data_IF_023106973967
#
_entry.id   IF_023106973967
#
_cell.length_a   1.000
_cell.length_b   1.000
_cell.length_c   1.000
_cell.angle_alpha   90.00
_cell.angle_beta   90.00
_cell.angle_gamma   90.00
#
_symmetry.space_group_name_H-M   'P 1'
#
loop_
_entity.id
_entity.type
_entity.pdbx_description
1 polymer ?
#
# COMPACT_ATOMS: atom_id res chain seq x y z
N UNK A 1 -18.87 -2.16 -1.50
CA UNK A 1 -20.45 -2.90 -0.93
C UNK A 1 -21.15 -2.04 -1.20
N UNK A 2 -22.46 -3.17 -1.12
CA UNK A 2 -23.72 -1.86 -1.56
C UNK A 2 -24.80 -2.09 -0.29
N UNK A 3 -25.46 -1.24 0.53
CA UNK A 3 -26.11 -1.62 1.48
C UNK A 3 -27.78 -1.68 0.21
N UNK A 4 -28.47 -2.69 0.46
CA UNK A 4 -29.76 -2.96 -0.63
C UNK A 4 -30.95 -2.97 0.24
N UNK A 5 -30.81 -2.56 1.83
CA UNK A 5 -31.78 -2.81 2.43
C UNK A 5 -31.56 -1.47 4.12
N UNK A 6 -32.14 -0.88 4.27
CA UNK A 6 -31.86 -0.11 5.67
C UNK A 6 -33.05 0.20 6.49
N UNK A 7 -33.64 -0.66 7.41
CA UNK A 7 -34.73 -0.47 8.08
C UNK A 7 -34.23 -0.42 9.35
N UNK A 8 -34.97 -0.20 10.42
CA UNK A 8 -34.85 -0.29 11.43
C UNK A 8 -35.15 -1.96 12.41
N UNK A 9 -35.35 -2.65 11.67
CA UNK A 9 -35.92 -4.14 11.86
C UNK A 9 -34.82 -4.89 10.89
N UNK A 10 -34.28 -4.37 9.98
CA UNK A 10 -33.18 -5.37 8.73
C UNK A 10 -32.27 -4.48 8.25
N UNK A 11 -31.21 -4.96 8.23
CA UNK A 11 -29.93 -4.06 7.79
C UNK A 11 -29.35 -5.19 6.43
N UNK A 12 -29.69 -5.29 5.39
CA UNK A 12 -28.99 -5.90 4.22
C UNK A 12 -27.58 -5.41 3.42
N UNK A 13 -26.50 -6.31 3.76
CA UNK A 13 -25.38 -5.66 3.13
C UNK A 13 -24.73 -6.71 2.31
N UNK A 14 -24.31 -6.05 1.48
CA UNK A 14 -24.10 -6.88 0.04
C UNK A 14 -22.84 -6.78 -0.67
N UNK A 15 -21.68 -7.72 -0.37
CA UNK A 15 -19.98 -7.89 -0.54
C UNK A 15 -19.89 -8.27 -1.68
N UNK A 16 -19.56 -7.58 -2.85
CA UNK A 16 -18.78 -8.37 -4.32
C UNK A 16 -17.28 -8.09 -3.88
N UNK A 17 -16.38 -9.21 -3.74
CA UNK A 17 -14.98 -9.29 -4.50
C UNK A 17 -14.78 -8.78 -5.26
N UNK A 18 -14.48 -7.70 -5.68
CA UNK A 18 -14.02 -7.04 -7.26
C UNK A 18 -12.48 -7.48 -7.48
N UNK A 19 -12.10 -6.98 -6.72
CA UNK A 19 -10.26 -7.13 -6.47
C UNK A 19 -10.18 -8.55 -7.56
N UNK A 20 -10.78 -9.45 -6.85
CA UNK A 20 -9.94 -10.66 -7.13
C UNK A 20 -10.11 -11.06 -8.40
N UNK A 21 -11.72 -10.44 -8.41
CA UNK A 21 -11.99 -10.87 -10.11
C UNK A 21 -10.90 -10.12 -11.58
N UNK A 22 -10.75 -8.69 -10.98
CA UNK A 22 -9.32 -8.40 -11.82
C UNK A 22 -8.02 -9.08 -11.90
N UNK A 23 -7.75 -9.90 -10.59
CA UNK A 23 -6.32 -10.53 -10.31
C UNK A 23 -6.93 -12.11 -11.17
N UNK A 24 -8.28 -12.61 -11.39
CA UNK A 24 -8.18 -13.42 -11.99
C UNK A 24 -8.17 -13.13 -13.89
N UNK A 25 -8.47 -12.39 -14.51
CA UNK A 25 -7.65 -11.75 -15.67
C UNK A 25 -6.54 -11.84 -15.95
N UNK A 26 -5.98 -11.65 -14.70
CA UNK A 26 -3.94 -11.45 -15.45
C UNK A 26 -3.30 -12.65 -15.47
N UNK A 27 -4.20 -13.82 -15.40
CA UNK A 27 -3.44 -15.05 -15.33
C UNK A 27 -3.89 -15.47 -16.38
N UNK A 28 -4.92 -15.36 -17.59
CA UNK A 28 -4.66 -15.57 -18.79
C UNK A 28 -3.59 -14.82 -19.59
N UNK A 29 -3.39 -13.60 -19.39
CA UNK A 29 -2.60 -12.73 -20.11
C UNK A 29 -1.28 -13.14 -20.08
N UNK A 30 -0.53 -13.32 -18.76
CA UNK A 30 0.60 -14.06 -18.05
C UNK A 30 0.71 -15.47 -19.06
N UNK A 31 -0.27 -16.66 -19.06
CA UNK A 31 -0.02 -17.43 -19.80
C UNK A 31 -0.01 -17.00 -21.49
N UNK A 32 -0.75 -16.31 -22.08
CA UNK A 32 -0.42 -15.69 -23.06
C UNK A 32 1.22 -15.28 -23.52
N UNK A 33 1.69 -14.34 -22.52
CA UNK A 33 2.54 -13.67 -22.57
C UNK A 33 3.76 -15.29 -22.45
N UNK A 34 3.75 -15.86 -21.43
CA UNK A 34 4.56 -17.13 -21.28
C UNK A 34 4.63 -18.17 -22.58
N UNK A 35 3.63 -18.37 -23.15
CA UNK A 35 3.56 -19.05 -24.15
C UNK A 35 3.85 -18.83 -25.55
N UNK A 36 4.03 -17.80 -25.86
CA UNK A 36 4.42 -16.60 -26.99
C UNK A 36 5.52 -16.44 -26.54
N UNK A 37 6.19 -16.12 -25.95
CA UNK A 37 7.75 -16.29 -25.16
C UNK A 37 8.43 -17.53 -25.71
N UNK A 38 8.09 -18.61 -26.08
CA UNK A 38 8.34 -19.86 -26.78
C UNK A 38 8.23 -20.10 -27.73
N UNK A 39 6.89 -19.42 -28.67
CA UNK A 39 6.25 -18.81 -29.99
C UNK A 39 7.70 -18.06 -30.66
N UNK A 40 8.26 -17.80 -30.36
CA UNK A 40 9.55 -16.46 -30.92
C UNK A 40 9.85 -17.37 -32.69
N UNK A 41 9.33 -16.83 -34.11
CA UNK A 41 9.47 -17.12 -35.01
C UNK A 41 10.93 -16.74 -34.95
N UNK A 42 11.68 -18.04 -35.16
CA UNK A 42 13.10 -17.99 -35.62
C UNK A 42 13.25 -17.48 -37.04
N UNK A 43 13.32 -16.08 -37.06
CA UNK A 43 13.38 -15.59 -38.59
C UNK A 43 14.94 -16.47 -38.74
N UNK A 44 14.80 -17.65 -39.57
CA UNK A 44 16.40 -17.64 -40.42
C UNK A 44 16.68 -16.71 -41.43
N UNK A 45 17.64 -16.12 -40.95
CA UNK A 45 18.66 -15.42 -41.73
C UNK A 45 19.44 -16.24 -42.20
N UNK A 46 19.48 -17.08 -43.68
CA UNK A 46 20.51 -17.73 -44.21
C UNK A 46 21.38 -16.70 -44.80
N UNK A 47 22.94 -16.72 -44.61
CA UNK A 47 23.50 -16.17 -44.79
C UNK A 47 24.41 -17.20 -45.80
N UNK A 48 24.07 -17.19 -47.35
CA UNK A 48 24.69 -17.75 -48.29
C UNK A 48 25.99 -16.70 -48.55
N UNK A 49 27.21 -18.33 -47.94
CA UNK A 49 28.67 -18.12 -48.00
C UNK A 49 28.51 -18.75 -49.29
N UNK A 50 29.73 -18.29 -50.39
CA UNK A 50 30.21 -18.57 -51.60
C UNK A 50 30.62 -19.84 -51.51
N UNK A 51 30.82 -20.65 -52.50
CA UNK A 51 30.77 -22.20 -52.88
C UNK A 51 32.52 -22.72 -53.06
N UNK A 52 33.14 -23.07 -52.24
CA UNK A 52 34.67 -23.66 -52.81
C UNK A 52 34.36 -24.70 -53.48
N UNK A 53 34.50 -25.59 -54.49
CA UNK A 53 34.07 -26.69 -54.93
C UNK A 53 35.43 -27.28 -54.58
N UNK A 54 34.60 -28.79 -53.91
CA UNK A 54 35.27 -30.19 -54.05
C UNK A 54 34.71 -30.89 -52.77
N UNK A 55 34.27 -30.36 -51.56
CA UNK A 55 33.86 -31.44 -50.71
C UNK A 55 32.75 -30.75 -50.32
N UNK A 56 32.19 -31.86 -49.87
CA UNK A 56 30.92 -32.09 -48.86
C UNK A 56 31.26 -31.24 -47.31
N UNK A 57 30.07 -30.33 -47.37
CA UNK A 57 30.57 -29.58 -46.26
C UNK A 57 29.36 -29.95 -45.21
N UNK A 58 28.88 -30.74 -44.18
CA UNK A 58 28.43 -30.83 -42.79
C UNK A 58 28.15 -29.06 -42.45
N UNK A 59 27.04 -28.97 -42.76
CA UNK A 59 26.72 -27.55 -42.61
C UNK A 59 25.89 -27.98 -40.69
N UNK A 60 26.74 -27.52 -39.85
CA UNK A 60 26.14 -27.22 -38.41
C UNK A 60 25.48 -25.55 -38.36
N UNK A 61 23.42 -25.92 -37.95
CA UNK A 61 22.90 -24.80 -37.98
C UNK A 61 22.82 -24.58 -36.31
N UNK A 62 23.88 -23.59 -35.33
CA UNK A 62 23.44 -23.95 -33.95
C UNK A 62 22.35 -23.00 -34.08
N UNK A 63 21.60 -23.10 -33.74
CA UNK A 63 20.34 -22.35 -33.02
C UNK A 63 20.41 -22.46 -31.75
N UNK A 64 19.67 -20.73 -30.75
CA UNK A 64 20.37 -20.54 -29.51
C UNK A 64 19.93 -21.22 -28.81
N UNK A 65 18.82 -22.23 -28.88
CA UNK A 65 18.90 -23.55 -27.96
C UNK A 65 19.56 -24.94 -28.94
N UNK A 66 20.18 -25.57 -28.29
CA UNK A 66 20.83 -26.77 -28.35
C UNK A 66 20.13 -27.86 -29.20
N UNK A 67 19.94 -27.65 -30.32
CA UNK A 67 19.36 -28.57 -30.96
C UNK A 67 19.96 -29.24 -32.60
N UNK A 68 20.91 -29.85 -32.70
CA UNK A 68 21.47 -30.41 -34.02
C UNK A 68 20.97 -30.52 -35.27
N UNK A 69 20.37 -29.56 -36.10
CA UNK A 69 19.55 -30.27 -37.50
C UNK A 69 20.51 -31.10 -38.03
N UNK A 70 20.40 -31.98 -38.15
CA UNK A 70 21.12 -32.85 -39.19
C UNK A 70 20.72 -32.69 -40.28
N UNK A 71 21.10 -32.59 -41.48
CA UNK A 71 21.03 -32.41 -42.55
C UNK A 71 21.39 -33.59 -43.61
N UNK A 72 20.62 -33.96 -44.29
CA UNK A 72 20.81 -35.68 -44.94
C UNK A 72 20.44 -35.16 -46.72
N UNK A 73 21.21 -34.79 -47.15
CA UNK A 73 21.24 -34.38 -48.69
C UNK A 73 21.39 -35.86 -49.45
N UNK A 74 20.48 -36.12 -50.07
CA UNK A 74 20.33 -37.71 -51.15
C UNK A 74 20.79 -36.79 -52.71
N UNK A 75 21.55 -37.13 -53.17
CA UNK A 75 21.70 -37.08 -54.65
C UNK A 75 20.90 -37.60 -55.41
N UNK A 76 19.75 -37.99 -56.07
CA UNK A 76 18.86 -38.59 -56.74
C UNK A 76 18.98 -37.90 -58.45
N UNK A 77 19.14 -38.33 -59.54
CA UNK A 77 18.64 -38.13 -60.58
C UNK A 77 18.73 -36.69 -60.50
N UNK A 78 19.59 -36.00 -60.20
CA UNK A 78 19.58 -34.11 -60.33
C UNK A 78 18.16 -33.45 -59.53
N UNK A 79 17.86 -33.78 -58.72
CA UNK A 79 16.72 -33.30 -57.82
C UNK A 79 17.10 -33.39 -56.78
N UNK A 80 17.77 -32.41 -55.78
CA UNK A 80 18.10 -32.32 -54.66
C UNK A 80 16.92 -32.37 -53.74
N UNK A 81 16.52 -33.37 -52.45
CA UNK A 81 15.49 -33.59 -51.98
C UNK A 81 16.19 -33.52 -50.52
N UNK A 82 16.01 -32.19 -49.96
CA UNK A 82 15.87 -31.97 -48.23
C UNK A 82 15.18 -32.04 -47.64
N UNK A 83 15.19 -33.34 -46.93
CA UNK A 83 14.61 -34.31 -45.74
C UNK A 83 15.02 -33.28 -44.40
N UNK A 84 14.02 -32.32 -44.02
CA UNK A 84 14.44 -31.67 -42.60
C UNK A 84 14.01 -32.67 -41.80
N UNK A 85 14.14 -33.36 -40.37
CA UNK A 85 13.60 -34.06 -39.39
C UNK A 85 13.90 -33.33 -38.54
N UNK A 86 12.75 -32.39 -37.81
CA UNK A 86 12.55 -31.80 -36.83
C UNK A 86 12.07 -32.54 -35.49
N UNK A 87 13.45 -33.02 -34.26
CA UNK A 87 12.72 -33.92 -33.29
C UNK A 87 12.05 -32.73 -32.52
N UNK A 88 11.20 -31.99 -32.42
CA UNK A 88 10.70 -31.26 -31.34
C UNK A 88 9.27 -31.34 -30.63
N UNK A 89 8.42 -32.53 -31.06
CA UNK A 89 7.78 -33.05 -30.50
C UNK A 89 7.47 -32.25 -29.21
N UNK A 90 8.39 -32.69 -28.31
CA UNK A 90 8.07 -32.82 -26.82
C UNK A 90 8.13 -31.27 -26.33
N UNK A 91 8.11 -30.02 -27.32
CA UNK A 91 7.96 -28.74 -26.53
C UNK A 91 7.21 -28.53 -27.22
N UNK A 92 6.43 -28.97 -28.32
CA UNK A 92 4.85 -28.34 -28.40
C UNK A 92 3.91 -28.98 -27.16
N UNK A 93 3.84 -30.26 -27.15
CA UNK A 93 3.00 -31.21 -26.19
C UNK A 93 3.41 -30.38 -24.86
N UNK A 94 4.55 -30.28 -24.32
CA UNK A 94 5.01 -28.96 -23.05
C UNK A 94 4.14 -27.77 -23.27
N UNK A 95 4.25 -27.19 -23.59
CA UNK A 95 3.67 -25.95 -23.82
C UNK A 95 2.19 -25.74 -23.95
N UNK A 96 1.11 -26.95 -24.34
CA UNK A 96 -0.37 -27.31 -24.38
C UNK A 96 -0.11 -27.32 -22.83
N UNK A 97 0.40 -28.71 -22.22
CA UNK A 97 0.04 -29.00 -21.02
C UNK A 97 -0.05 -28.00 -20.04
N UNK A 98 1.04 -27.35 -20.34
CA UNK A 98 1.18 -26.24 -19.41
C UNK A 98 0.26 -24.68 -19.45
N UNK A 99 -0.37 -24.72 -20.60
CA UNK A 99 -1.08 -23.93 -21.00
C UNK A 99 -3.04 -24.17 -20.49
N UNK A 100 -2.90 -25.46 -20.32
CA UNK A 100 -4.29 -25.57 -20.16
C UNK A 100 -3.81 -25.88 -18.48
N UNK A 101 -3.01 -26.70 -17.50
CA UNK A 101 -3.10 -26.60 -16.17
C UNK A 101 -3.13 -24.96 -16.05
N UNK A 102 -2.19 -23.67 -16.55
CA UNK A 102 -2.48 -22.29 -15.87
C UNK A 102 -4.31 -21.74 -16.01
N UNK A 103 -4.67 -22.02 -17.59
CA UNK A 103 -6.29 -22.25 -17.60
C UNK A 103 -7.09 -22.69 -16.65
N UNK A 104 -6.03 -23.94 -16.39
CA UNK A 104 -7.45 -24.75 -15.21
C UNK A 104 -7.55 -24.31 -13.83
N UNK A 105 -6.27 -23.72 -13.80
CA UNK A 105 -5.83 -23.08 -12.18
C UNK A 105 -6.20 -21.89 -12.28
N UNK A 106 -6.54 -20.85 -13.18
CA UNK A 106 -7.10 -19.90 -13.34
C UNK A 106 -8.49 -19.98 -13.07
N UNK A 107 -9.15 -20.50 -13.60
CA UNK A 107 -10.71 -20.86 -13.36
C UNK A 107 -10.89 -21.22 -12.04
N UNK A 108 -10.18 -22.05 -11.79
CA UNK A 108 -10.50 -22.98 -10.16
C UNK A 108 -10.75 -21.72 -9.03
N UNK A 109 -9.29 -20.69 -9.32
CA UNK A 109 -9.31 -19.86 -8.77
C UNK A 109 -10.32 -18.91 -8.49
N UNK A 110 -10.31 -18.38 -10.16
CA UNK A 110 -12.13 -17.53 -10.30
C UNK A 110 -13.04 -17.99 -10.20
N UNK A 111 -13.27 -19.39 -10.33
CA UNK A 111 -14.89 -20.08 -9.18
C UNK A 111 -14.28 -19.56 -7.61
N UNK A 112 -13.44 -19.88 -6.97
CA UNK A 112 -13.32 -19.57 -5.91
C UNK A 112 -13.64 -18.14 -5.04
N UNK A 113 -13.44 -17.39 -6.05
CA UNK A 113 -13.10 -15.94 -6.04
C UNK A 113 -14.84 -15.34 -5.76
N UNK A 114 -15.45 -15.76 -7.01
CA UNK A 114 -16.61 -15.42 -7.54
C UNK A 114 -18.07 -15.16 -6.02
N UNK A 115 -17.45 -16.21 -5.13
CA UNK A 115 -18.26 -15.86 -3.74
C UNK A 115 -18.71 -14.79 -3.51
N UNK A 116 -20.12 -14.08 -3.35
CA UNK A 116 -20.57 -13.45 -2.79
C UNK A 116 -21.41 -13.73 -1.94
N UNK A 117 -21.05 -12.61 -0.70
CA UNK A 117 -21.63 -12.53 0.75
C UNK A 117 -22.25 -11.55 1.06
N UNK A 118 -23.36 -12.26 1.05
CA UNK A 118 -24.53 -10.79 1.96
C UNK A 118 -24.56 -11.57 3.45
N UNK A 119 -24.77 -10.10 4.14
CA UNK A 119 -24.83 -10.39 5.39
C UNK A 119 -26.39 -9.62 5.86
N UNK A 120 -27.22 -10.52 6.26
CA UNK A 120 -28.32 -9.87 6.78
C UNK A 120 -29.04 -10.22 8.46
N UNK A 121 -28.41 -8.82 8.75
CA UNK A 121 -29.45 -8.38 9.98
C UNK A 121 -30.46 -8.34 10.61
N UNK A 122 -31.18 -9.32 11.13
CA UNK A 122 -32.63 -8.91 11.28
C UNK A 122 -32.86 -9.30 12.97
N UNK A 123 -33.43 -8.20 13.51
CA UNK A 123 -33.63 -7.66 15.02
C UNK A 123 -34.90 -8.65 15.08
N UNK A 124 -36.09 -9.29 14.33
CA UNK A 124 -37.19 -9.56 14.30
C UNK A 124 -36.73 -11.02 14.71
N UNK A 125 -35.97 -11.57 14.14
CA UNK A 125 -35.29 -13.02 14.40
C UNK A 125 -34.16 -12.69 15.46
N UNK A 126 -34.01 -11.99 15.75
CA UNK A 126 -32.34 -11.80 16.76
C UNK A 126 -31.58 -12.21 15.85
N UNK A 127 -31.31 -12.36 15.07
CA UNK A 127 -30.44 -13.35 13.62
C UNK A 127 -29.36 -12.08 13.09
N UNK A 128 -28.07 -12.79 12.62
CA UNK A 128 -27.15 -12.54 11.47
C UNK A 128 -27.08 -13.78 10.75
N UNK A 129 -27.85 -13.34 9.25
CA UNK A 129 -27.60 -14.57 8.66
C UNK A 129 -26.61 -14.25 7.33
N UNK A 130 -25.17 -14.67 7.46
CA UNK A 130 -24.14 -14.96 6.73
C UNK A 130 -25.06 -15.56 5.60
N UNK A 131 -24.87 -14.99 4.24
CA UNK A 131 -25.27 -15.78 2.77
C UNK A 131 -23.86 -16.07 2.23
N UNK A 132 -23.21 -16.85 1.60
CA UNK A 132 -22.15 -17.30 0.99
C UNK A 132 -22.81 -18.16 -0.03
N UNK A 133 -22.90 -17.13 -1.57
CA UNK A 133 -23.47 -17.62 -2.85
C UNK A 133 -22.38 -17.72 -4.00
N UNK A 134 -22.08 -19.22 -3.53
CA UNK A 134 -21.15 -19.87 -4.65
C UNK A 134 -21.73 -20.22 -5.65
N UNK A 135 -20.92 -20.95 -7.39
CA UNK A 135 -21.56 -21.47 -7.99
C UNK A 135 -21.75 -22.86 -7.86
N UNK A 136 -21.42 -23.22 -6.34
CA UNK A 136 -21.96 -24.69 -6.23
C UNK A 136 -22.86 -24.55 -5.68
N UNK A 137 -23.52 -23.57 -5.33
CA UNK A 137 -24.95 -23.73 -4.07
C UNK A 137 -24.50 -22.48 -2.92
N UNK A 138 -25.63 -22.70 -2.16
CA UNK A 138 -25.50 -21.69 -1.53
C UNK A 138 -25.17 -21.80 0.37
N UNK A 139 -24.05 -21.03 1.15
CA UNK A 139 -23.81 -21.72 2.12
C UNK A 139 -24.02 -20.65 2.88
N UNK A 140 -25.35 -21.01 4.20
CA UNK A 140 -25.67 -19.76 5.26
C UNK A 140 -25.53 -20.25 6.31
N UNK A 141 -24.38 -19.56 6.96
CA UNK A 141 -24.40 -19.01 8.61
C UNK A 141 -25.41 -18.29 9.52
N UNK A 142 -25.98 -18.95 10.03
CA UNK A 142 -26.67 -17.98 11.43
C UNK A 142 -25.72 -17.91 12.50
N UNK A 143 -25.81 -16.12 13.15
CA UNK A 143 -24.87 -16.30 14.40
C UNK A 143 -26.64 -14.97 14.90
N UNK A 144 -26.57 -15.50 16.59
CA UNK A 144 -27.69 -14.43 16.99
C UNK A 144 -26.77 -13.35 17.13
N UNK A 145 -27.81 -12.14 17.38
CA UNK A 145 -27.28 -10.17 17.02
C UNK A 145 -26.55 -10.62 18.49
N UNK A 146 -27.04 -10.58 19.70
CA UNK A 146 -26.74 -10.82 20.76
C UNK A 146 -25.37 -11.51 21.27
N UNK A 147 -24.73 -12.30 20.14
CA UNK A 147 -23.79 -12.57 20.48
C UNK A 147 -22.12 -11.61 19.90
N UNK A 148 -22.85 -11.00 19.37
CA UNK A 148 -22.02 -9.96 18.65
C UNK A 148 -21.73 -8.36 19.95
N UNK A 149 -19.96 -8.91 20.62
CA UNK A 149 -19.78 -7.49 21.50
C UNK A 149 -19.73 -6.31 20.64
N UNK A 150 -18.69 -6.59 19.59
CA UNK A 150 -18.32 -5.10 19.39
C UNK A 150 -18.49 -5.63 17.41
N UNK A 151 -17.53 -4.30 16.28
CA UNK A 151 -17.55 -4.46 15.62
C UNK A 151 -15.92 -3.32 15.07
N UNK A 152 -15.46 -4.14 14.63
CA UNK A 152 -13.82 -3.44 14.57
C UNK A 152 -13.70 -3.48 12.84
N UNK A 153 -13.00 -2.88 12.46
CA UNK A 153 -12.09 -2.77 11.56
C UNK A 153 -10.50 -3.26 11.52
N UNK A 154 -10.31 -4.47 10.90
CA UNK A 154 -9.38 -5.26 11.37
C UNK A 154 -8.02 -5.00 10.47
N UNK A 155 -7.02 -4.90 11.24
CA UNK A 155 -5.84 -4.28 11.14
C UNK A 155 -5.32 -5.62 10.18
N UNK A 156 -5.48 -6.66 9.83
CA UNK A 156 -5.19 -8.03 9.10
C UNK A 156 -5.51 -7.52 7.40
N UNK A 157 -5.96 -6.65 6.62
CA UNK A 157 -6.23 -6.90 5.42
C UNK A 157 -5.61 -7.35 4.30
N UNK A 158 -5.55 -7.95 3.50
CA UNK A 158 -5.04 -8.35 2.09
C UNK A 158 -4.70 -7.21 1.48
N UNK A 159 -3.62 -6.46 1.50
CA UNK A 159 -3.06 -5.42 0.24
C UNK A 159 -3.26 -5.86 -1.42
N UNK A 160 -3.96 -5.11 -1.94
CA UNK A 160 -3.82 -5.22 -3.81
C UNK A 160 -3.81 -3.57 -4.08
N UNK A 161 -2.23 -4.15 -4.54
CA UNK A 161 -1.95 -2.57 -5.31
C UNK A 161 -1.87 -1.54 -4.22
N UNK A 162 -1.19 -2.37 -3.09
CA UNK A 162 -0.86 -1.25 -1.90
C UNK A 162 -2.00 -0.41 -0.97
N UNK A 163 -3.02 -0.69 -1.80
CA UNK A 163 -5.05 -0.34 -1.27
C UNK A 163 -5.10 -1.30 0.04
N UNK A 164 -4.84 -1.53 1.13
CA UNK A 164 -5.71 -2.18 2.58
C UNK A 164 -6.77 -2.42 1.94
N UNK A 165 -7.23 -3.83 2.06
CA UNK A 165 -8.64 -3.89 1.98
C UNK A 165 -8.92 -4.72 3.36
N UNK A 166 -8.90 -3.95 4.44
CA UNK A 166 -9.17 -4.36 5.98
C UNK A 166 -10.91 -4.50 5.95
N UNK A 167 -10.76 -5.71 6.60
CA UNK A 167 -12.38 -6.02 6.61
C UNK A 167 -13.16 -5.52 7.98
N UNK A 168 -13.94 -5.22 7.87
CA UNK A 168 -15.17 -5.44 9.41
C UNK A 168 -14.73 -6.00 10.17
N UNK A 169 -14.84 -6.46 10.95
CA UNK A 169 -15.07 -7.84 11.33
C UNK A 169 -16.51 -7.26 12.72
N UNK A 170 -17.23 -8.20 13.17
CA UNK A 170 -17.80 -8.80 14.24
C UNK A 170 -17.20 -9.97 15.26
N UNK A 171 -16.88 -8.91 15.97
CA UNK A 171 -16.51 -9.99 17.19
C UNK A 171 -17.65 -10.54 17.87
N UNK A 172 -17.42 -11.84 18.02
CA UNK A 172 -18.59 -12.63 18.72
C UNK A 172 -18.11 -12.80 19.68
N UNK A 173 -19.27 -13.05 21.16
CA UNK A 173 -18.62 -13.97 22.31
C UNK A 173 -17.85 -15.27 22.42
N UNK A 174 -18.06 -15.66 21.15
CA UNK A 174 -17.14 -17.29 21.00
C UNK A 174 -15.92 -16.62 20.48
N UNK A 175 -15.42 -15.88 20.80
CA UNK A 175 -13.92 -15.25 20.18
C UNK A 175 -13.83 -15.61 18.75
N UNK A 176 -15.05 -15.43 18.21
CA UNK A 176 -14.82 -15.78 16.64
C UNK A 176 -15.60 -15.07 15.83
N UNK A 177 -14.52 -14.35 14.93
CA UNK A 177 -14.59 -13.13 14.35
C UNK A 177 -15.68 -13.03 12.59
N UNK A 178 -16.52 -12.46 12.34
CA UNK A 178 -17.12 -12.77 11.32
C UNK A 178 -16.72 -11.11 10.23
N UNK A 179 -16.03 -11.68 9.75
CA UNK A 179 -15.45 -10.82 8.29
C UNK A 179 -16.46 -10.38 7.50
N UNK A 180 -16.85 -9.12 7.19
CA UNK A 180 -17.74 -8.17 6.08
C UNK A 180 -17.04 -7.19 5.69
N UNK A 181 -16.47 -7.89 4.19
CA UNK A 181 -15.69 -6.97 3.47
C UNK A 181 -16.34 -6.34 2.41
N UNK A 182 -15.52 -4.92 2.83
CA UNK A 182 -16.17 -3.48 2.18
C UNK A 182 -15.52 -3.56 0.51
N UNK A 183 -16.43 -3.69 -0.18
CA UNK A 183 -15.97 -3.57 -1.66
C UNK A 183 -15.31 -2.26 -1.96
N UNK A 184 -14.03 -1.75 -2.47
CA UNK A 184 -13.57 -0.38 -2.78
C UNK A 184 -14.57 -0.32 -3.78
N UNK A 185 -14.79 1.01 -4.36
CA UNK A 185 -15.30 1.64 -5.49
C UNK A 185 -13.97 1.72 -5.93
N UNK A 186 -14.32 1.08 -7.32
CA UNK A 186 -13.20 1.27 -8.21
C UNK A 186 -12.86 2.75 -9.09
N UNK A 187 -13.45 3.51 -8.84
CA UNK A 187 -13.74 5.32 -9.54
C UNK A 187 -12.76 5.78 -8.14
N UNK A 188 -12.73 5.51 -7.04
CA UNK A 188 -12.27 6.41 -5.40
C UNK A 188 -11.72 5.09 -4.66
N UNK A 189 -10.20 4.90 -4.81
CA UNK A 189 -9.57 3.93 -3.86
C UNK A 189 -9.46 4.75 -2.46
N UNK A 190 -9.22 6.09 -2.66
CA UNK A 190 -8.64 7.04 -1.33
C UNK A 190 -9.71 7.31 -0.10
N UNK A 191 -11.01 6.67 -0.88
CA UNK A 191 -12.54 7.10 0.59
C UNK A 191 -12.81 5.55 0.61
N UNK A 192 -12.10 4.35 0.51
CA UNK A 192 -12.20 3.33 1.41
C UNK A 192 -12.45 3.15 2.77
N UNK A 193 -11.54 3.59 3.41
CA UNK A 193 -11.48 4.02 5.04
C UNK A 193 -12.27 4.71 5.59
N UNK A 194 -12.85 6.08 5.03
CA UNK A 194 -13.86 6.65 5.60
C UNK A 194 -15.33 5.73 5.22
N UNK A 195 -15.71 5.78 4.13
CA UNK A 195 -16.68 4.03 3.78
C UNK A 195 -16.64 3.13 4.55
N UNK A 196 -15.72 2.49 5.59
CA UNK A 196 -15.29 1.63 6.31
C UNK A 196 -15.92 1.95 7.90
N UNK A 197 -15.37 3.20 8.07
CA UNK A 197 -15.85 3.88 9.32
C UNK A 197 -17.58 4.39 9.26
N UNK A 198 -18.14 4.64 8.26
CA UNK A 198 -19.35 4.86 8.33
C UNK A 198 -20.06 3.46 8.16
N UNK A 199 -19.39 2.84 7.96
CA UNK A 199 -20.18 0.78 8.01
C UNK A 199 -20.18 0.72 9.41
N UNK A 200 -18.82 0.75 9.92
CA UNK A 200 -18.99 0.57 11.41
C UNK A 200 -20.30 0.79 12.06
N UNK A 201 -20.07 2.16 12.08
CA UNK A 201 -20.70 2.99 12.59
C UNK A 201 -22.58 3.06 12.54
N UNK A 202 -22.67 2.65 11.21
CA UNK A 202 -24.10 2.34 10.46
C UNK A 202 -24.35 0.55 11.30
N UNK A 203 -23.43 -0.59 11.29
CA UNK A 203 -23.27 -1.47 11.95
C UNK A 203 -23.70 -1.50 13.67
N UNK A 204 -22.87 -0.52 14.19
CA UNK A 204 -23.03 -0.29 16.14
C UNK A 204 -24.20 0.17 16.02
N UNK A 205 -24.55 1.28 15.56
CA UNK A 205 -25.99 2.12 15.57
C UNK A 205 -26.53 0.75 15.44
N UNK A 206 -26.94 0.21 14.41
CA UNK A 206 -28.05 -0.57 14.25
C UNK A 206 -28.29 -1.69 15.26
N UNK A 207 -27.25 -2.66 15.41
CA UNK A 207 -26.92 -3.25 16.91
C UNK A 207 -27.12 -3.04 18.45
N UNK A 208 -27.75 -1.32 18.40
CA UNK A 208 -27.52 -0.63 19.62
C UNK A 208 -26.34 -0.90 20.59
N UNK A 209 -25.17 -1.14 20.06
CA UNK A 209 -23.83 -1.13 20.77
C UNK A 209 -23.58 0.32 20.87
N UNK A 210 -23.69 0.30 22.10
CA UNK A 210 -22.84 1.89 22.58
C UNK A 210 -21.82 2.42 21.71
N UNK A 211 -22.02 3.15 21.22
CA UNK A 211 -20.82 4.25 20.46
C UNK A 211 -19.63 4.86 21.08
N UNK A 212 -19.07 4.24 21.98
CA UNK A 212 -17.71 4.64 22.73
C UNK A 212 -16.73 4.77 21.84
N UNK A 213 -17.00 4.94 20.71
CA UNK A 213 -16.49 5.34 19.19
C UNK A 213 -16.88 6.74 19.03
N UNK A 214 -17.67 7.58 19.83
CA UNK A 214 -17.40 9.28 20.15
C UNK A 214 -15.84 9.12 19.81
N UNK A 215 -14.99 9.16 19.48
CA UNK A 215 -14.08 10.06 19.14
C UNK A 215 -14.55 11.16 19.71
N UNK A 216 -14.19 11.84 21.20
CA UNK A 216 -15.44 12.70 21.75
C UNK A 216 -15.82 13.60 20.67
N UNK A 217 -16.78 13.68 20.35
CA UNK A 217 -17.92 15.12 19.12
C UNK A 217 -17.34 16.09 20.03
N UNK A 218 -16.91 16.81 20.95
CA UNK A 218 -16.77 17.76 21.82
C UNK A 218 -15.17 18.28 21.38
N UNK A 219 -14.25 16.60 21.79
CA UNK A 219 -12.98 17.24 21.59
C UNK A 219 -12.49 17.53 19.99
N UNK A 220 -13.11 16.77 19.03
CA UNK A 220 -13.25 17.63 18.13
C UNK A 220 -13.64 18.35 17.48
N UNK A 221 -14.87 19.02 18.57
CA UNK A 221 -15.74 20.23 18.02
C UNK A 221 -14.96 21.25 19.07
N UNK A 222 -14.81 20.78 19.95
CA UNK A 222 -13.43 22.16 20.79
C UNK A 222 -12.20 22.49 19.81
N UNK A 223 -11.86 21.18 19.19
CA UNK A 223 -10.27 21.87 18.17
C UNK A 223 -10.90 22.41 17.39
N UNK A 224 -12.23 22.23 16.74
CA UNK A 224 -12.82 23.03 15.61
C UNK A 224 -12.91 24.35 16.62
N UNK A 225 -13.89 24.90 17.43
CA UNK A 225 -14.23 25.94 18.03
C UNK A 225 -13.12 26.79 18.60
N UNK A 226 -12.13 26.48 19.30
CA UNK A 226 -10.91 26.91 19.69
C UNK A 226 -9.98 27.03 19.22
N UNK A 227 -9.78 27.99 18.58
CA UNK A 227 -8.87 28.52 17.73
C UNK A 227 -7.54 28.72 18.52
N UNK A 228 -6.63 27.66 17.99
CA UNK A 228 -5.20 27.64 18.83
C UNK A 228 -4.63 28.99 18.23
N UNK A 229 -3.75 29.99 18.70
CA UNK A 229 -3.06 30.72 17.90
C UNK A 229 -2.00 30.38 18.08
N UNK A 230 -1.09 30.01 18.77
CA UNK A 230 0.16 29.15 18.89
C UNK A 230 0.20 27.93 19.31
N UNK A 231 1.47 27.51 18.68
CA UNK A 231 1.40 25.79 18.55
C UNK A 231 3.22 25.71 19.74
N UNK A 232 2.92 25.19 21.02
CA UNK A 232 4.61 25.43 21.12
C UNK A 232 4.71 23.91 20.88
N UNK A 233 5.78 23.81 20.55
CA UNK A 233 6.78 22.44 20.10
C UNK A 233 7.81 22.38 21.25
N UNK A 234 7.34 21.42 22.13
CA UNK A 234 8.32 20.92 23.43
C UNK A 234 9.20 19.92 22.67
N UNK A 235 10.54 19.84 22.27
CA UNK A 235 11.56 18.66 22.20
C UNK A 235 12.52 18.72 23.78
N UNK A 236 12.27 17.28 23.85
CA UNK A 236 13.59 16.49 24.96
C UNK A 236 14.66 15.63 24.19
N UNK A 237 15.81 15.68 24.09
CA UNK A 237 16.74 14.85 23.94
C UNK A 237 16.61 14.07 22.59
N UNK A 238 16.00 15.68 21.61
CA UNK A 238 15.70 15.11 19.89
C UNK A 238 14.11 14.37 19.66
N UNK A 239 13.38 14.44 20.95
CA UNK A 239 12.37 13.81 20.42
C UNK A 239 11.35 14.70 21.00
N UNK A 240 9.88 14.95 19.90
CA UNK A 240 9.02 15.75 20.52
C UNK A 240 8.23 15.39 21.42
N UNK A 241 7.99 15.81 22.71
CA UNK A 241 7.48 15.16 24.30
C UNK A 241 6.04 15.76 23.93
N UNK A 242 6.07 17.08 23.14
CA UNK A 242 4.48 17.76 23.03
C UNK A 242 4.22 18.70 22.01
N UNK A 243 3.04 18.75 21.43
CA UNK A 243 2.86 19.66 20.27
C UNK A 243 1.58 20.27 20.45
N UNK A 244 1.56 21.81 20.76
CA UNK A 244 0.76 22.61 21.38
C UNK A 244 0.50 21.96 22.82
N UNK A 245 -0.53 21.85 23.37
CA UNK A 245 -1.27 21.50 24.50
C UNK A 245 -1.16 19.32 24.63
N UNK A 246 -0.97 18.56 23.51
CA UNK A 246 -1.32 17.96 23.29
C UNK A 246 0.71 16.97 23.81
N UNK A 247 -0.25 15.92 24.32
CA UNK A 247 1.35 14.63 25.07
C UNK A 247 1.08 14.10 23.71
N UNK A 248 2.96 13.84 22.82
CA UNK A 248 3.26 12.87 21.96
C UNK A 248 3.89 11.58 22.86
N UNK A 249 2.31 10.78 22.77
CA UNK A 249 3.11 9.09 23.30
C UNK A 249 3.95 8.49 22.40
N UNK A 250 4.62 7.33 22.46
CA UNK A 250 5.86 7.07 22.11
C UNK A 250 4.93 4.93 22.17
N UNK A 251 5.66 4.71 21.46
CA UNK A 251 5.05 2.76 21.68
C UNK A 251 6.13 2.57 22.39
N UNK A 252 5.95 1.65 23.86
CA UNK A 252 6.58 0.97 24.86
C UNK A 252 7.51 -0.29 24.12
N UNK A 253 7.11 -0.50 22.49
CA UNK A 253 7.71 -1.56 22.06
C UNK A 253 9.56 -1.01 21.83
N UNK A 254 10.17 -1.85 22.73
CA UNK A 254 11.73 -1.74 22.85
C UNK A 254 12.52 -2.33 21.68
N UNK A 255 12.58 -1.48 20.44
CA UNK A 255 13.35 -1.89 19.24
C UNK A 255 14.67 -1.87 19.57
N UNK A 256 15.38 -2.60 19.41
CA UNK A 256 16.69 -2.87 20.19
C UNK A 256 17.51 -1.40 19.17
N UNK A 257 16.96 -0.55 18.56
CA UNK A 257 17.66 0.50 17.57
C UNK A 257 17.35 1.53 18.28
N UNK A 258 16.50 2.02 19.72
CA UNK A 258 16.08 3.25 19.90
C UNK A 258 15.67 4.33 18.89
N UNK A 259 15.20 3.58 17.96
CA UNK A 259 14.17 4.38 17.02
C UNK A 259 12.48 4.34 17.99
N UNK A 260 12.20 4.97 18.46
CA UNK A 260 10.39 5.20 19.24
C UNK A 260 9.26 5.52 18.31
N UNK A 261 8.68 4.81 17.83
CA UNK A 261 7.10 4.79 17.32
C UNK A 261 6.35 5.95 17.79
N UNK A 262 5.93 6.83 16.89
CA UNK A 262 5.23 7.55 18.07
C UNK A 262 3.71 7.02 17.97
N UNK A 263 3.33 7.00 19.17
CA UNK A 263 1.90 5.61 19.07
C UNK A 263 0.58 6.78 19.23
N UNK A 264 0.82 7.88 19.45
CA UNK A 264 -0.36 9.28 19.54
C UNK A 264 0.29 10.20 19.83
N UNK A 265 -0.64 11.26 19.45
CA UNK A 265 -0.57 12.95 19.17
C UNK A 265 -1.80 13.14 20.08
N UNK A 266 -1.54 13.40 21.34
CA UNK A 266 -2.96 13.95 21.92
C UNK A 266 -4.02 12.34 22.12
N UNK A 267 -5.02 11.92 21.91
CA UNK A 267 -5.76 11.11 21.73
C UNK A 267 -5.89 10.39 19.94
N UNK A 268 -5.09 11.45 19.16
CA UNK A 268 -5.50 11.07 18.25
C UNK A 268 -4.36 10.21 17.91
N UNK A 269 -4.14 8.88 17.25
CA UNK A 269 -3.79 7.51 16.84
C UNK A 269 -2.81 8.07 15.76
N UNK A 270 -1.68 7.02 15.97
CA UNK A 270 -0.89 7.35 14.83
C UNK A 270 0.27 5.79 13.92
N UNK A 271 -0.80 5.55 13.01
CA UNK A 271 -0.66 4.45 12.28
C UNK A 271 0.64 4.48 11.72
N UNK A 272 1.37 3.34 11.32
CA UNK A 272 2.81 2.86 10.81
C UNK A 272 2.57 2.24 9.56
N UNK A 273 3.13 2.22 8.16
CA UNK A 273 3.19 0.65 6.99
C UNK A 273 4.42 0.92 6.91
N UNK A 274 5.07 -0.12 5.75
CA UNK A 274 6.85 -0.31 5.51
C UNK A 274 5.99 0.05 4.14
N UNK A 275 6.49 1.08 3.61
CA UNK A 275 6.41 2.23 2.42
C UNK A 275 7.73 1.54 1.19
N UNK A 276 7.31 0.73 0.41
CA UNK A 276 8.31 0.46 -0.26
C UNK A 276 9.26 -0.93 0.13
N UNK A 277 9.55 -1.57 -0.67
CA UNK A 277 10.12 -2.99 -0.95
C UNK A 277 11.63 -3.06 0.49
N UNK A 278 12.29 -1.52 -0.42
CA UNK A 278 13.61 -1.21 0.39
C UNK A 278 13.73 -0.92 1.27
N UNK A 279 12.58 0.16 2.02
CA UNK A 279 12.92 0.84 3.15
C UNK A 279 12.52 0.07 4.33
N UNK A 280 14.02 0.10 4.94
CA UNK A 280 13.50 -1.00 6.28
C UNK A 280 12.91 -0.64 7.25
N UNK A 281 12.51 0.62 7.28
CA UNK A 281 11.74 1.58 8.48
C UNK A 281 10.46 1.45 7.99
N UNK A 282 9.52 1.75 8.88
CA UNK A 282 7.77 1.84 8.73
C UNK A 282 7.83 3.41 8.59
N UNK A 283 6.59 3.77 7.86
CA UNK A 283 6.40 5.30 7.51
C UNK A 283 5.38 5.77 8.64
N UNK A 284 5.23 6.95 8.93
CA UNK A 284 3.69 6.96 9.50
C UNK A 284 2.93 6.88 8.16
N UNK A 285 1.46 6.42 8.22
CA UNK A 285 0.74 5.83 7.17
C UNK A 285 -0.60 7.28 7.19
N UNK A 286 -0.92 7.03 8.98
CA UNK A 286 -1.48 8.34 8.89
C UNK A 286 -1.29 8.90 10.45
N UNK A 287 -2.13 10.09 10.51
CA UNK A 287 -2.42 10.42 11.72
C UNK A 287 -4.04 10.81 12.15
N UNK A 288 -4.42 9.97 13.22
CA UNK A 288 -6.17 10.13 12.95
C UNK A 288 -6.70 9.85 11.93
N UNK A 289 -7.82 10.16 11.13
CA UNK A 289 -8.49 10.04 10.44
C UNK A 289 -7.34 10.52 8.74
N UNK A 290 -6.63 11.40 9.05
CA UNK A 290 -5.66 12.13 8.00
C UNK A 290 -4.66 11.33 7.45
N UNK A 291 -5.23 9.98 6.15
CA UNK A 291 -3.62 9.53 5.66
C UNK A 291 -2.80 10.73 4.63
N UNK A 292 -1.85 9.81 4.41
CA UNK A 292 -0.30 10.40 4.55
C UNK A 292 -0.09 9.31 3.34
N UNK A 293 -0.05 9.67 2.29
CA UNK A 293 0.46 8.55 0.91
C UNK A 293 1.73 9.32 0.41
N UNK A 294 2.41 8.33 -0.23
CA UNK A 294 4.32 8.16 -0.36
C UNK A 294 3.62 8.30 -1.98
N UNK A 295 4.80 8.76 -2.73
CA UNK A 295 5.29 8.67 -4.53
C UNK A 295 5.97 6.89 -4.13
N UNK A 296 5.73 5.99 -5.07
CA UNK A 296 5.96 5.01 -4.80
C UNK A 296 6.87 4.77 -6.25
N UNK A 297 7.55 6.10 -6.52
CA UNK A 297 8.27 6.07 -7.72
C UNK A 297 10.05 4.94 -7.74
N UNK A 298 9.49 3.88 -8.44
CA UNK A 298 10.69 3.19 -8.37
C UNK A 298 12.38 3.61 -9.07
N UNK A 299 12.23 4.47 -9.21
CA UNK A 299 13.57 5.79 -9.40
C UNK A 299 13.84 6.45 -8.25
N UNK A 300 13.43 6.67 -6.76
CA UNK A 300 13.67 7.35 -5.90
C UNK A 300 14.05 6.61 -4.87
N UNK A 301 15.01 6.04 -4.28
CA UNK A 301 15.31 5.40 -3.35
C UNK A 301 15.05 5.76 -1.54
N UNK A 302 14.12 7.11 -2.08
CA UNK A 302 14.05 7.85 -0.46
C UNK A 302 12.05 8.08 -1.02
N UNK A 303 11.41 7.37 -0.15
CA UNK A 303 10.02 7.70 -0.34
C UNK A 303 9.64 9.09 0.16
N UNK A 304 9.31 10.03 -0.89
CA UNK A 304 8.46 11.54 -0.65
C UNK A 304 6.92 11.19 0.18
N UNK A 305 6.76 11.69 0.70
CA UNK A 305 5.18 12.15 1.18
C UNK A 305 4.50 13.10 -0.53
N UNK A 306 3.47 12.57 -1.06
CA UNK A 306 2.68 13.05 -2.10
C UNK A 306 1.57 13.70 -1.59
N UNK A 307 0.96 13.10 -0.68
CA UNK A 307 -0.49 13.79 -0.31
C UNK A 307 -0.30 13.65 1.31
N UNK A 308 -0.93 14.54 2.18
CA UNK A 308 -1.56 14.26 3.46
C UNK A 308 -3.12 15.13 3.37
N UNK A 309 -3.87 13.82 3.69
CA UNK A 309 -5.55 13.96 2.98
C UNK A 309 -5.86 13.93 2.07
N UNK A 310 -6.31 15.11 1.70
CA UNK A 310 -6.59 15.99 -0.13
C UNK A 310 -5.30 17.09 -0.16
N UNK A 311 -4.72 17.41 0.74
CA UNK A 311 -3.31 17.86 0.37
C UNK A 311 -2.23 17.65 -0.76
N UNK A 312 -1.72 17.88 -1.73
CA UNK A 312 -1.17 17.77 -2.43
C UNK A 312 0.98 18.22 -1.72
N UNK A 313 1.24 17.70 -1.51
CA UNK A 313 2.62 18.54 -1.23
C UNK A 313 3.68 18.33 -2.47
N UNK A 314 3.95 19.02 -2.54
CA UNK A 314 5.44 19.83 -3.86
C UNK A 314 6.58 19.84 -2.89
N UNK A 315 7.40 19.62 -3.57
CA UNK A 315 9.06 19.97 -3.61
C UNK A 315 9.50 20.78 -4.54
N UNK A 316 10.91 21.55 -4.10
CA UNK A 316 11.64 22.18 -4.58
C UNK A 316 12.57 21.29 -5.40
N UNK A 317 13.20 21.95 -6.59
CA UNK A 317 14.84 21.34 -6.96
C UNK A 317 15.46 21.27 -5.91
N UNK A 318 15.55 21.17 -4.75
CA UNK A 318 16.65 20.66 -3.59
C UNK A 318 16.01 19.66 -3.16
N UNK A 319 14.64 19.16 -3.16
CA UNK A 319 14.10 17.80 -2.86
C UNK A 319 13.34 18.10 -1.23
N UNK A 320 13.27 19.66 -0.80
CA UNK A 320 12.69 20.20 -0.27
C UNK A 320 11.06 20.32 -0.35
N UNK A 321 10.24 20.09 0.85
CA UNK A 321 8.77 20.39 0.48
C UNK A 321 8.75 21.52 0.53
N UNK A 322 8.16 22.17 -0.50
CA UNK A 322 7.84 23.77 -0.85
C UNK A 322 6.46 23.94 -0.55
N UNK A 323 5.62 22.91 -0.94
CA UNK A 323 4.32 23.62 -0.21
C UNK A 323 3.60 22.61 0.40
N UNK A 324 2.44 22.28 0.57
CA UNK A 324 1.09 21.29 1.25
C UNK A 324 -0.31 22.15 1.49
N UNK A 325 -0.36 21.27 0.11
CA UNK A 325 -1.93 21.95 -0.41
C UNK A 325 -1.94 23.51 -0.96
N UNK A 326 -2.43 24.70 -0.15
CA UNK A 326 -2.55 25.65 -0.19
C UNK A 326 -1.57 26.34 0.42
N UNK A 327 -1.04 26.09 1.11
CA UNK A 327 0.35 26.00 2.41
C UNK A 327 1.68 26.44 1.84
N UNK A 328 2.09 27.36 1.35
CA UNK A 328 3.53 27.61 0.67
C UNK A 328 4.47 27.70 2.06
N UNK A 329 5.74 26.78 1.86
CA UNK A 329 6.76 26.81 2.53
C UNK A 329 7.87 27.75 2.35
N UNK A 330 8.01 29.06 3.10
CA UNK A 330 9.15 29.48 2.84
C UNK A 330 10.59 29.71 4.09
N UNK A 331 11.06 29.56 3.01
CA UNK A 331 12.78 29.10 3.65
C UNK A 331 13.90 30.18 4.20
N UNK A 332 14.20 30.76 5.30
CA UNK A 332 15.79 32.06 4.97
C UNK A 332 16.32 31.57 4.08
N UNK A 333 16.86 32.75 3.18
CA UNK A 333 17.93 32.73 2.04
C UNK A 333 18.92 31.98 2.75
N UNK A 334 19.90 31.07 2.28
CA UNK A 334 20.89 30.47 3.09
C UNK A 334 21.03 29.08 2.75
N UNK A 335 22.41 28.86 3.01
CA UNK A 335 22.86 27.13 3.20
C UNK A 335 22.13 26.34 4.27
N UNK A 336 21.42 26.57 5.47
CA UNK A 336 21.49 26.12 6.50
C UNK A 336 19.56 25.89 6.20
N UNK A 337 18.72 26.30 5.31
CA UNK A 337 17.20 26.23 4.81
C UNK A 337 16.21 26.44 5.90
N UNK A 338 16.72 27.30 6.82
CA UNK A 338 15.85 27.03 7.55
C UNK A 338 14.12 27.87 7.50
N UNK A 339 12.99 27.04 8.38
CA UNK A 339 11.58 27.20 7.64
C UNK A 339 11.59 28.31 8.60
N UNK A 340 10.94 29.66 8.17
CA UNK A 340 10.61 30.77 8.43
C UNK A 340 9.15 31.14 8.37
N UNK A 341 8.36 31.02 7.43
CA UNK A 341 6.87 30.45 7.21
C UNK A 341 6.46 29.52 6.81
N UNK A 342 5.13 29.31 6.81
CA UNK A 342 4.10 28.05 6.48
C UNK A 342 2.77 28.85 6.25
N UNK A 343 2.35 29.09 4.84
CA UNK A 343 1.07 29.58 4.72
C UNK A 343 1.49 31.15 5.05
N UNK A 344 0.21 31.45 5.98
CA UNK A 344 0.28 32.92 6.76
C UNK A 344 0.97 32.75 7.91
N UNK A 345 1.60 31.31 8.49
CA UNK A 345 2.12 30.81 9.86
C UNK A 345 3.22 31.68 10.05
N UNK A 346 3.38 32.04 11.02
CA UNK A 346 4.95 32.25 11.23
C UNK A 346 5.91 31.33 11.94
N UNK A 347 7.17 30.69 11.99
CA UNK A 347 7.46 29.79 11.89
C UNK A 347 8.87 30.19 13.26
N UNK A 348 8.90 30.75 14.58
CA UNK A 348 10.17 30.37 14.94
C UNK A 348 10.59 29.45 15.03
N UNK A 349 11.69 29.47 15.25
CA UNK A 349 13.21 28.36 14.86
C UNK A 349 14.20 28.34 15.97
N UNK A 350 14.71 27.69 16.77
CA UNK A 350 16.09 27.46 17.92
C UNK A 350 17.20 28.07 16.63
N UNK A 351 18.56 27.95 17.96
CA UNK A 351 19.74 28.10 17.19
C UNK A 351 20.21 27.15 16.44
N UNK A 352 19.88 25.83 16.48
CA UNK A 352 19.80 24.95 15.66
C UNK A 352 18.77 24.47 14.82
N UNK A 353 17.98 25.64 14.27
CA UNK A 353 16.80 25.34 12.93
C UNK A 353 15.60 24.74 13.51
N UNK A 354 15.84 24.41 14.64
CA UNK A 354 14.22 22.95 15.22
C UNK A 354 13.10 24.25 15.38
N UNK A 355 11.99 23.92 14.88
CA UNK A 355 10.83 24.35 15.28
C UNK A 355 10.80 24.25 16.38
N UNK A 356 10.29 25.56 17.03
CA UNK A 356 9.92 25.43 18.81
C UNK A 356 8.52 26.11 18.85
N UNK A 357 8.12 27.34 17.96
CA UNK A 357 6.87 27.71 17.86
C UNK A 357 6.30 28.37 16.53
N UNK A 358 5.05 27.84 16.46
CA UNK A 358 4.00 28.21 14.73
C UNK A 358 2.76 29.36 15.62
N UNK A 359 2.91 30.72 15.17
CA UNK A 359 1.77 31.69 14.97
C UNK A 359 0.84 31.24 13.70
N UNK A 360 -0.46 31.15 14.35
CA UNK A 360 -1.35 31.44 13.46
C UNK A 360 -2.68 32.28 13.84
N UNK A 361 -2.50 33.50 12.99
CA UNK A 361 -3.90 34.67 13.37
C UNK A 361 -5.33 33.47 12.81
N UNK A 362 -5.32 33.36 12.31
CA UNK A 362 -6.43 32.32 11.78
C UNK A 362 -7.04 30.75 13.06
N UNK A 363 -6.09 30.27 13.38
CA UNK A 363 -6.44 29.32 14.04
C UNK A 363 -5.86 28.47 12.99
N UNK A 364 -5.49 26.62 14.02
CA UNK A 364 -5.19 25.45 12.26
C UNK A 364 -6.61 25.00 12.52
N UNK A 365 -6.63 24.46 11.82
CA UNK A 365 -7.35 23.06 11.31
C UNK A 365 -7.43 22.34 11.52
N UNK A 366 -7.54 20.43 11.32
CA UNK A 366 -6.84 19.36 12.08
C UNK A 366 -6.01 18.88 10.85
N UNK A 367 -5.95 19.78 9.58
CA UNK A 367 -5.10 19.15 8.33
C UNK A 367 -3.63 20.00 8.28
N UNK A 368 -3.85 21.23 8.81
CA UNK A 368 -3.10 22.16 8.81
C UNK A 368 -2.03 21.49 9.72
N UNK A 369 -2.63 21.39 11.03
CA UNK A 369 -2.14 20.76 12.30
C UNK A 369 -1.02 19.47 11.88
N UNK A 370 -1.79 18.31 11.09
CA UNK A 370 -0.91 17.27 10.98
C UNK A 370 -0.03 17.31 10.07
N UNK A 371 0.04 18.37 8.96
CA UNK A 371 0.89 18.96 8.39
C UNK A 371 2.02 19.69 8.73
N UNK A 372 1.96 20.49 9.85
CA UNK A 372 2.56 20.90 10.43
C UNK A 372 3.70 20.11 11.38
N UNK A 373 2.79 18.99 12.38
CA UNK A 373 3.13 18.22 12.51
C UNK A 373 4.30 17.52 11.80
N UNK A 374 4.28 17.29 11.08
CA UNK A 374 5.12 16.25 9.78
C UNK A 374 6.12 17.23 9.15
N UNK A 375 5.99 18.09 8.58
CA UNK A 375 6.83 19.48 8.80
C UNK A 375 7.82 18.94 9.76
N UNK A 376 7.58 19.82 11.23
CA UNK A 376 8.31 19.72 12.71
C UNK A 376 9.24 18.39 12.40
N UNK A 377 8.54 16.86 12.20
CA UNK A 377 8.93 16.02 12.38
C UNK A 377 10.27 16.13 10.78
N UNK A 378 10.23 16.53 10.19
CA UNK A 378 11.21 16.30 9.02
C UNK A 378 11.95 17.24 9.44
N UNK A 379 12.09 18.48 9.46
CA UNK A 379 12.59 19.54 10.02
C UNK A 379 13.30 19.19 11.54
N UNK A 380 13.33 18.45 12.15
CA UNK A 380 13.99 17.83 13.49
C UNK A 380 14.87 17.10 13.60
N UNK A 381 14.59 15.75 12.47
CA UNK A 381 15.53 14.64 12.28
C UNK A 381 16.59 14.70 11.11
N UNK A 382 16.95 15.81 10.60
CA UNK A 382 17.25 15.66 9.07
C UNK A 382 18.78 16.08 9.64
N UNK A 383 18.78 16.41 10.89
CA UNK A 383 20.43 16.84 11.42
C UNK A 383 21.67 16.24 12.11
N UNK A 384 21.18 15.40 12.63
CA UNK A 384 21.91 13.83 13.11
C UNK A 384 22.87 13.12 12.32
N UNK A 385 22.88 13.70 11.06
CA UNK A 385 23.53 12.88 9.86
C UNK A 385 25.00 13.24 9.62
N UNK A 386 24.87 14.67 9.43
CA UNK A 386 26.26 15.84 9.40
C UNK A 386 27.35 15.83 10.06
N UNK A 387 27.47 15.59 11.55
CA UNK A 387 28.38 15.86 12.11
C UNK A 387 28.96 14.17 12.39
N UNK A 388 28.38 13.01 12.26
CA UNK A 388 29.16 12.18 12.56
C UNK A 388 30.60 11.67 12.00
N UNK A 389 31.24 12.19 11.40
CA UNK A 389 33.01 12.41 11.15
C UNK A 389 33.70 12.10 12.27
N UNK A 390 34.06 10.59 12.38
CA UNK A 390 35.03 10.40 13.49
C UNK A 390 35.74 11.78 14.19
N UNK A 391 35.93 12.14 14.97
CA UNK A 391 37.05 12.04 15.58
C UNK A 391 38.24 11.17 15.57
N UNK A 392 38.93 10.87 14.85
CA UNK A 392 40.15 9.88 14.79
C UNK A 392 40.67 10.57 15.93
N UNK A 393 40.53 9.45 17.44
CA UNK A 393 41.35 9.27 18.24
C UNK A 393 42.64 9.40 18.04
N UNK A 394 43.79 10.88 17.92
CA UNK A 394 45.17 10.27 17.36
C UNK A 394 45.57 9.77 18.89
N UNK A 395 46.00 8.78 19.12
CA UNK A 395 46.51 8.43 20.09
C UNK A 395 47.67 9.08 20.14
N UNK A 396 48.06 10.06 21.07
CA UNK A 396 49.43 10.45 21.59
C UNK A 396 50.24 9.22 22.49
N UNK A 397 51.12 8.24 21.27
CA UNK A 397 52.09 7.87 21.82
C UNK A 397 53.21 8.97 22.37
N UNK A 398 53.00 9.40 23.99
CA UNK A 398 54.06 9.71 25.14
C UNK A 398 54.26 8.68 25.69
N UNK A 399 55.88 8.72 25.58
CA UNK A 399 56.73 7.93 26.15
C UNK A 399 57.31 7.68 27.64
N UNK A 400 57.41 6.34 27.95
CA UNK A 400 57.97 5.94 29.17
C UNK A 400 58.68 4.86 29.14
#
# INVERSE_FOLDING_TARGET
>A
MKILEHSSKRLVIYSRPIALWLASALFPILGIVVGSSFLEITSFNCKRSEPYISSCQTFVIQTRRTQIISIEVKQNEGVYQLKLTTTDQYLEWFSLVFFVFWMALSLYLFLKVIQTRTCIFDKTTNQLTVEIKGLFGKKTAEYPLNEIIDVVISGGGFSINEIPTEPVDLILSSSKNVSVYISLDTNIPSKWYLKAHETVALIQSFLGLATDTSIPQELLTNIHTQKIQSIRIINCSGYIIAFGNMPVKYSDASNIWGVRQISSIGDIPVKYKKVGKFVSSQQIISIGDISITYSTSLWRFKPCIYFIGDMAVQYDYQGRINSIGAMGIQYQDGLLGRITAIGNMNVQTDSYGRIVEIHCNSGFNLKQFVSLFLVTLASNTNRYGEGGGGEGGGGEGGGG
#
